data_IF_397998902720
#
_entry.id   IF_397998902720
#
_cell.length_a   1.000
_cell.length_b   1.000
_cell.length_c   1.000
_cell.angle_alpha   90.00
_cell.angle_beta   90.00
_cell.angle_gamma   90.00
#
_symmetry.space_group_name_H-M   'P 1'
#
loop_
_entity.id
_entity.type
_entity.pdbx_description
1 polymer ?
#
# COMPACT_ATOMS: atom_id res chain seq x y z
N UNK A 1 -7.41 -26.48 15.92
CA UNK A 1 -6.79 -25.55 15.58
C UNK A 1 -6.13 -24.11 16.17
N UNK A 2 -5.34 -24.11 16.71
CA UNK A 2 -5.01 -22.73 17.18
C UNK A 2 -4.36 -21.86 15.91
N UNK A 3 -5.39 -20.61 15.42
CA UNK A 3 -5.19 -19.84 14.50
C UNK A 3 -4.18 -19.46 14.35
N UNK A 4 -3.16 -19.26 13.13
CA UNK A 4 -2.12 -18.40 13.18
C UNK A 4 -2.48 -16.95 13.53
N UNK A 5 -3.77 -16.44 12.89
CA UNK A 5 -4.39 -15.03 12.78
C UNK A 5 -3.81 -14.35 14.28
N UNK A 6 -3.29 -13.46 13.61
CA UNK A 6 -3.05 -12.15 14.41
C UNK A 6 -3.74 -10.45 14.27
N UNK A 7 -3.86 -9.92 15.03
CA UNK A 7 -4.53 -8.39 14.81
C UNK A 7 -3.32 -7.88 13.81
N UNK A 8 -3.44 -7.17 13.15
CA UNK A 8 -2.52 -5.87 12.34
C UNK A 8 -2.09 -5.10 13.36
N UNK A 9 -3.11 -4.28 14.27
CA UNK A 9 -3.00 -3.17 15.05
C UNK A 9 -1.46 -3.98 15.58
N UNK A 10 -1.05 -4.68 16.42
CA UNK A 10 -0.04 -5.61 16.87
C UNK A 10 1.44 -5.19 16.43
N UNK A 11 1.77 -5.01 14.97
CA UNK A 11 2.31 -4.97 13.98
C UNK A 11 2.90 -3.73 13.50
N UNK A 12 1.91 -2.86 13.48
CA UNK A 12 1.85 -1.69 12.25
C UNK A 12 1.64 -0.24 13.12
N UNK A 13 2.10 0.75 12.79
CA UNK A 13 1.62 2.16 13.85
C UNK A 13 1.67 3.48 12.52
N UNK A 14 0.90 3.98 12.90
CA UNK A 14 0.68 5.52 12.03
C UNK A 14 1.95 6.18 12.31
N UNK A 15 2.16 6.98 10.95
CA UNK A 15 3.58 8.09 10.92
C UNK A 15 2.35 8.86 9.84
N UNK A 16 2.88 10.44 10.74
CA UNK A 16 2.14 11.64 10.60
C UNK A 16 3.73 12.47 10.30
N UNK A 17 4.44 12.65 9.21
CA UNK A 17 5.32 13.52 9.21
C UNK A 17 4.85 14.56 8.17
N UNK A 18 5.07 16.14 8.07
CA UNK A 18 4.33 17.11 7.56
C UNK A 18 5.79 17.23 6.73
N UNK A 19 5.53 17.81 5.44
CA UNK A 19 6.61 18.56 5.34
C UNK A 19 6.92 19.97 5.41
N UNK A 20 7.15 20.29 6.48
CA UNK A 20 7.29 21.61 7.15
C UNK A 20 7.95 22.11 6.38
N UNK A 21 8.59 21.98 5.44
CA UNK A 21 10.24 22.58 5.59
C UNK A 21 10.08 23.02 3.78
N UNK A 22 8.71 22.85 3.12
CA UNK A 22 8.40 22.65 2.42
C UNK A 22 9.48 22.43 0.96
N UNK A 23 9.93 21.12 1.28
CA UNK A 23 10.64 20.58 0.54
C UNK A 23 9.90 20.02 -0.67
N UNK A 24 10.51 19.92 -2.38
CA UNK A 24 10.12 19.59 -3.47
C UNK A 24 9.86 18.01 -3.47
N UNK A 25 10.00 16.70 -2.58
CA UNK A 25 9.74 15.43 -3.51
C UNK A 25 8.87 15.21 -4.55
N UNK A 26 8.72 14.19 -5.51
CA UNK A 26 7.97 13.51 -5.59
C UNK A 26 6.40 13.73 -4.99
N UNK A 27 5.59 14.12 -5.76
CA UNK A 27 3.85 13.73 -5.41
C UNK A 27 3.23 12.56 -5.95
N UNK A 28 2.87 11.32 -5.25
CA UNK A 28 2.94 10.47 -5.27
C UNK A 28 1.45 10.46 -4.58
N UNK A 29 0.30 9.73 -5.81
CA UNK A 29 -0.69 8.82 -6.07
C UNK A 29 -0.64 7.85 -5.59
N UNK A 30 -1.58 7.27 -5.19
CA UNK A 30 -2.29 5.76 -4.87
C UNK A 30 -2.83 4.88 -5.75
N UNK A 31 -2.60 3.87 -6.32
CA UNK A 31 -3.48 3.33 -7.57
C UNK A 31 -4.41 2.23 -6.42
N UNK A 32 -5.96 1.49 -6.99
CA UNK A 32 -6.53 0.79 -7.03
C UNK A 32 -5.87 -0.89 -7.57
N UNK A 33 -4.34 -0.61 -8.23
CA UNK A 33 -3.84 -1.62 -8.79
C UNK A 33 -2.69 -1.98 -7.54
N UNK A 34 -2.83 -1.39 -6.03
CA UNK A 34 -1.83 -1.31 -5.15
C UNK A 34 -0.30 -1.24 -5.48
N UNK A 35 -0.28 0.18 -6.05
CA UNK A 35 0.93 0.63 -6.06
C UNK A 35 1.00 2.47 -6.45
N UNK A 36 1.90 2.87 -5.70
CA UNK A 36 2.74 4.35 -6.24
C UNK A 36 2.52 4.85 -7.77
N UNK A 37 2.11 5.64 -7.83
CA UNK A 37 1.71 6.75 -9.39
C UNK A 37 2.40 7.64 -8.91
N UNK A 38 2.71 8.35 -10.03
CA UNK A 38 2.61 9.94 -10.58
C UNK A 38 1.45 10.26 -10.09
N UNK A 39 1.63 11.58 -9.30
CA UNK A 39 -0.05 11.95 -8.74
C UNK A 39 -0.42 13.39 -10.29
N UNK A 40 -1.64 13.27 -10.68
CA UNK A 40 -2.08 14.21 -11.22
C UNK A 40 -2.29 15.23 -11.10
N UNK A 41 -2.25 15.35 -9.54
CA UNK A 41 -3.13 16.43 -9.10
C UNK A 41 -2.67 17.98 -9.91
N UNK A 42 -3.10 18.95 -9.87
CA UNK A 42 -2.47 20.29 -10.67
C UNK A 42 -2.30 21.01 -9.15
N UNK A 43 -0.83 21.15 -9.06
CA UNK A 43 0.04 21.68 -7.96
C UNK A 43 0.23 23.47 -8.35
N UNK A 44 0.18 23.80 -8.95
CA UNK A 44 -0.51 25.43 -9.30
C UNK A 44 -1.10 25.70 -7.81
N UNK A 45 -0.44 26.85 -7.02
CA UNK A 45 -0.95 27.28 -6.09
C UNK A 45 -1.20 26.35 -4.78
N UNK A 46 -0.18 25.13 -4.61
CA UNK A 46 -0.30 23.92 -3.89
C UNK A 46 0.18 24.55 -2.64
N UNK A 47 -0.37 24.81 -1.76
CA UNK A 47 0.65 24.77 0.16
C UNK A 47 0.78 22.89 -0.06
N UNK A 48 2.07 23.35 -0.13
CA UNK A 48 3.17 21.69 -0.11
C UNK A 48 3.14 21.62 1.62
N UNK A 49 3.18 22.44 2.65
CA UNK A 49 3.14 22.18 3.97
C UNK A 49 2.28 21.46 4.23
N UNK A 50 1.20 20.89 3.71
CA UNK A 50 -0.26 20.10 4.53
C UNK A 50 0.07 18.68 3.83
N UNK A 51 0.75 18.54 2.72
CA UNK A 51 1.19 17.08 2.43
C UNK A 51 2.02 16.41 3.80
N UNK A 52 2.03 14.89 3.31
CA UNK A 52 2.69 14.07 4.35
C UNK A 52 3.80 13.57 3.17
N UNK A 53 5.03 13.43 4.32
CA UNK A 53 5.92 12.90 4.05
C UNK A 53 5.91 11.18 4.26
N UNK A 54 6.01 10.47 3.19
CA UNK A 54 6.60 9.07 3.18
C UNK A 54 7.90 9.06 2.80
N UNK A 55 9.01 7.96 3.54
CA UNK A 55 10.04 7.10 4.12
C UNK A 55 9.70 5.89 2.71
N UNK A 56 10.94 5.60 2.21
CA UNK A 56 11.22 3.98 1.83
C UNK A 56 10.60 2.97 3.18
N UNK A 57 10.25 1.97 2.96
CA UNK A 57 9.45 0.75 3.16
C UNK A 57 8.48 1.03 4.58
N UNK A 58 7.80 2.39 4.14
CA UNK A 58 6.26 2.85 4.90
C UNK A 58 5.20 2.39 3.34
N UNK A 59 3.83 2.66 4.24
CA UNK A 59 2.82 1.95 3.39
C UNK A 59 1.67 3.66 3.69
N UNK A 60 1.20 3.51 2.30
CA UNK A 60 -0.22 4.45 2.61
C UNK A 60 -0.82 3.84 1.95
N UNK A 61 -2.35 4.00 2.34
CA UNK A 61 -3.24 3.64 1.86
C UNK A 61 -4.68 5.01 1.90
N UNK A 62 -5.60 4.83 0.66
CA UNK A 62 -6.70 6.18 1.07
C UNK A 62 -7.96 5.88 2.38
N UNK A 63 -7.90 6.44 2.63
CA UNK A 63 -8.95 6.11 3.32
C UNK A 63 -10.49 6.18 2.88
N UNK A 64 -11.07 7.01 1.88
CA UNK A 64 -12.51 7.32 1.27
C UNK A 64 -12.31 5.72 0.27
N UNK A 65 -13.46 5.26 0.09
CA UNK A 65 -13.51 3.84 -0.32
C UNK A 65 -14.51 4.62 -1.26
N UNK A 66 -15.33 5.02 -1.02
CA UNK A 66 -16.67 5.46 -1.71
C UNK A 66 -16.77 5.43 -3.19
N UNK A 67 -15.91 5.91 -3.88
CA UNK A 67 -15.60 6.30 -5.39
C UNK A 67 -14.68 5.33 -5.92
N UNK A 68 -14.51 4.34 -5.62
CA UNK A 68 -12.95 3.45 -6.09
C UNK A 68 -13.38 2.13 -6.47
N UNK A 69 -14.80 1.92 -6.51
CA UNK A 69 -15.20 0.35 -6.68
C UNK A 69 -15.39 -0.40 -5.61
N UNK A 70 -14.88 -1.75 -5.89
CA UNK A 70 -14.60 -2.96 -4.88
C UNK A 70 -13.24 -2.95 -4.03
N UNK A 71 -12.15 -1.97 -4.83
CA UNK A 71 -10.68 -2.12 -4.32
C UNK A 71 -10.07 -0.81 -3.43
N UNK A 72 -9.83 -0.93 -2.58
CA UNK A 72 -9.16 -0.24 -1.65
C UNK A 72 -7.98 0.57 -2.64
N UNK A 73 -7.12 2.14 -2.31
CA UNK A 73 -5.84 2.20 -2.85
C UNK A 73 -5.03 2.25 -1.70
N UNK A 74 -3.88 1.24 -1.64
CA UNK A 74 -2.95 0.73 -0.71
C UNK A 74 -1.29 0.84 -1.75
N UNK A 75 -0.77 1.42 -1.13
CA UNK A 75 0.70 0.76 -1.85
C UNK A 75 1.70 0.78 -0.70
N UNK A 76 3.06 0.09 -0.77
CA UNK A 76 4.16 0.21 -0.03
C UNK A 76 5.49 0.88 -0.83
N UNK A 77 6.09 1.66 -0.09
CA UNK A 77 7.28 2.32 -0.88
C UNK A 77 8.58 1.93 -0.95
N UNK A 78 8.74 1.75 -2.26
CA UNK A 78 9.83 0.60 -2.24
C UNK A 78 11.32 0.99 -3.30
N UNK A 79 10.53 1.91 -4.26
CA UNK A 79 11.38 2.30 -5.23
C UNK A 79 12.14 3.25 -5.47
N UNK A 80 12.00 4.07 -4.20
CA UNK A 80 12.59 5.57 -4.09
C UNK A 80 12.64 5.71 -2.55
N UNK A 81 13.34 6.40 -1.85
CA UNK A 81 13.63 6.85 -0.73
C UNK A 81 12.73 7.72 0.09
N UNK A 82 12.16 8.73 -0.62
CA UNK A 82 11.28 9.80 0.18
C UNK A 82 10.50 10.16 -0.80
N UNK A 83 9.20 10.73 -0.70
CA UNK A 83 8.12 11.28 -1.79
C UNK A 83 6.74 11.75 -0.61
N UNK A 84 6.35 12.62 -1.27
CA UNK A 84 4.69 13.47 -0.87
C UNK A 84 3.63 12.57 -1.14
N UNK A 85 3.16 12.38 -0.18
CA UNK A 85 1.37 11.82 -0.30
C UNK A 85 0.35 13.03 0.09
N UNK A 86 -0.95 12.88 -0.13
CA UNK A 86 -1.71 14.02 0.01
C UNK A 86 -1.80 13.76 1.69
N UNK A 87 -2.75 14.95 2.09
CA UNK A 87 -2.48 15.26 3.95
C UNK A 87 -3.40 14.10 4.18
N UNK A 88 -5.04 13.70 3.43
CA UNK A 88 -5.95 13.10 3.22
C UNK A 88 -5.49 11.49 3.61
N UNK A 89 -4.03 10.97 3.05
CA UNK A 89 -4.10 9.40 2.90
C UNK A 89 -3.26 8.96 4.29
N UNK A 90 -3.18 7.89 4.89
CA UNK A 90 -2.98 7.55 5.92
C UNK A 90 -1.68 7.15 5.53
N UNK A 91 -0.53 7.24 6.31
CA UNK A 91 1.06 6.62 5.66
C UNK A 91 1.04 5.93 7.39
N UNK A 92 1.77 4.37 7.17
CA UNK A 92 2.33 3.26 7.97
C UNK A 92 3.08 3.01 7.94
N UNK A 93 3.86 2.35 8.78
CA UNK A 93 4.82 1.29 9.17
C UNK A 93 4.78 -0.04 9.59
N UNK A 94 5.32 -0.71 9.48
CA UNK A 94 5.51 -1.94 10.19
C UNK A 94 6.54 -1.88 10.90
N UNK A 95 6.66 -1.71 12.24
CA UNK A 95 7.59 -1.66 13.51
C UNK A 95 7.78 -2.89 14.48
N UNK A 96 6.80 -3.57 14.19
CA UNK A 96 7.13 -5.13 14.60
C UNK A 96 7.95 -5.96 13.83
N UNK A 97 9.30 -6.81 14.06
CA UNK A 97 9.96 -7.80 13.24
C UNK A 97 9.44 -8.88 13.23
N UNK A 98 8.29 -9.47 13.97
CA UNK A 98 7.72 -10.97 13.23
C UNK A 98 7.48 -10.38 12.29
N UNK A 99 6.55 -9.38 11.51
CA UNK A 99 5.79 -9.15 10.16
C UNK A 99 6.90 -8.88 9.25
N UNK A 100 6.93 -9.19 8.24
CA UNK A 100 7.50 -8.30 6.74
C UNK A 100 7.29 -7.94 5.89
N UNK A 101 7.76 -6.37 5.80
CA UNK A 101 6.61 -5.80 4.67
C UNK A 101 6.03 -5.62 3.31
N UNK A 102 6.82 -6.51 3.16
CA UNK A 102 6.68 -7.00 1.47
C UNK A 102 5.23 -8.60 1.45
N UNK A 103 5.86 -9.40 2.92
CA UNK A 103 4.61 -10.24 2.69
C UNK A 103 2.87 -9.87 3.38
N UNK A 104 3.22 -8.41 4.05
CA UNK A 104 1.98 -7.93 4.57
C UNK A 104 1.32 -6.84 3.40
N UNK A 105 2.17 -6.41 2.54
CA UNK A 105 1.95 -6.93 0.94
C UNK A 105 1.08 -7.36 0.07
N UNK A 106 1.55 -8.57 0.00
CA UNK A 106 1.26 -9.60 -0.75
C UNK A 106 -0.73 -10.28 -0.07
N UNK A 107 -0.20 -9.78 1.22
CA UNK A 107 -1.61 -10.20 1.86
C UNK A 107 -2.74 -8.54 1.46
N UNK A 108 -2.37 -7.38 1.37
CA UNK A 108 -3.17 -6.54 1.08
C UNK A 108 -3.25 -6.39 -0.53
N UNK A 109 -2.88 -7.41 -0.87
CA UNK A 109 -3.61 -7.58 -2.64
C UNK A 109 -4.23 -8.18 -2.80
N UNK A 110 -4.40 -9.01 -2.05
CA UNK A 110 -5.74 -10.18 -2.14
C UNK A 110 -6.94 -9.54 -2.06
N UNK A 111 -7.87 -10.72 -3.03
CA UNK A 111 -9.39 -10.04 -3.29
C UNK A 111 -9.97 -9.81 -1.53
N UNK A 112 -9.74 -10.70 -1.08
CA UNK A 112 -10.30 -10.93 0.49
C UNK A 112 -10.34 -9.64 1.05
N UNK A 113 -8.90 -8.92 1.60
CA UNK A 113 -8.64 -7.45 1.80
C UNK A 113 -9.68 -6.59 1.42
N UNK A 114 -9.76 -6.09 -0.06
CA UNK A 114 -10.80 -5.46 -1.08
C UNK A 114 -12.41 -5.55 0.00
N UNK A 115 -12.78 -6.74 -0.04
CA UNK A 115 -14.06 -7.06 0.48
C UNK A 115 -13.89 -6.64 1.77
N UNK A 116 -12.80 -7.29 2.59
CA UNK A 116 -13.03 -6.66 3.87
C UNK A 116 -13.12 -5.35 4.41
N UNK A 117 -12.24 -3.75 3.47
CA UNK A 117 -12.04 -3.12 3.79
C UNK A 117 -13.50 -2.34 2.69
N UNK A 118 -14.01 -3.35 2.13
CA UNK A 118 -15.50 -2.58 1.68
C UNK A 118 -16.55 -3.03 2.48
N UNK A 119 -16.40 -3.90 3.39
CA UNK A 119 -17.51 -4.17 4.39
C UNK A 119 -17.36 -3.33 5.21
N UNK A 120 -16.23 -3.16 5.61
CA UNK A 120 -15.57 -2.42 7.26
C UNK A 120 -15.54 -0.90 6.99
N UNK A 121 -15.94 -0.25 5.51
CA UNK A 121 -16.11 0.94 5.56
C UNK A 121 -17.42 1.52 6.09
N UNK A 122 -17.39 2.58 7.03
CA UNK A 122 -18.71 3.59 7.45
C UNK A 122 -18.83 4.33 6.89
N UNK A 123 -19.95 5.41 6.94
CA UNK A 123 -19.81 6.85 6.60
C UNK A 123 -21.15 6.98 5.79
N UNK A 124 -22.24 7.94 5.61
CA UNK A 124 -23.41 7.97 5.22
C UNK A 124 -23.44 9.02 3.57
N UNK A 125 -22.54 9.50 3.91
CA UNK A 125 -22.30 10.67 2.34
C UNK A 125 -20.79 10.06 1.73
N UNK A 126 -19.48 9.65 2.89
CA UNK A 126 -18.19 9.27 2.08
C UNK A 126 -18.09 7.88 3.19
N UNK A 127 -18.04 6.44 2.15
CA UNK A 127 -17.26 5.03 3.19
C UNK A 127 -15.99 5.50 3.48
N UNK A 128 -15.85 5.32 4.85
CA UNK A 128 -14.66 5.32 5.07
C UNK A 128 -13.81 3.98 5.79
N UNK A 129 -12.77 3.48 5.00
CA UNK A 129 -12.45 2.73 5.91
C UNK A 129 -10.78 3.23 6.99
N UNK A 130 -11.47 3.27 8.27
CA UNK A 130 -10.46 3.99 9.13
C UNK A 130 -9.33 3.15 9.49
N UNK A 131 -8.35 3.92 10.16
CA UNK A 131 -7.27 3.30 10.85
C UNK A 131 -7.80 2.26 11.67
N UNK A 132 -8.64 2.35 12.66
CA UNK A 132 -9.30 1.41 13.83
C UNK A 132 -9.11 -0.76 12.90
N UNK A 133 -10.54 -0.20 11.60
CA UNK A 133 -10.52 -0.55 11.00
C UNK A 133 -9.37 -1.56 10.70
N UNK A 134 -8.57 -0.73 9.94
CA UNK A 134 -7.41 -1.01 9.49
C UNK A 134 -6.30 -2.25 11.03
N UNK A 135 -6.41 -1.79 12.25
CA UNK A 135 -5.50 -2.52 12.54
C UNK A 135 -6.49 -3.83 13.00
N UNK A 136 -8.12 -3.58 13.19
CA UNK A 136 -8.78 -4.82 13.32
C UNK A 136 -8.29 -5.81 12.39
N UNK A 137 -8.11 -5.51 11.37
CA UNK A 137 -7.80 -6.55 10.15
C UNK A 137 -6.69 -7.68 11.20
N UNK A 138 -6.97 -9.21 10.81
CA UNK A 138 -6.57 -10.64 11.17
C UNK A 138 -6.11 -11.09 9.66
N UNK A 139 -4.95 -11.40 10.55
CA UNK A 139 -3.42 -12.38 9.11
C UNK A 139 -2.84 -13.43 9.74
N UNK A 140 -2.62 -14.07 9.02
CA UNK A 140 -1.79 -15.31 9.22
C UNK A 140 -0.28 -14.68 9.58
N UNK A 141 0.39 -14.92 10.50
CA UNK A 141 1.41 -14.48 10.88
C UNK A 141 3.05 -15.35 11.14
N UNK A 142 3.20 -16.45 10.26
CA UNK A 142 4.07 -17.51 10.38
C UNK A 142 5.50 -17.18 10.35
N UNK A 143 6.78 -17.82 10.75
CA UNK A 143 7.92 -17.45 10.81
C UNK A 143 8.41 -16.42 9.67
N UNK A 144 9.28 -15.83 10.58
CA UNK A 144 10.15 -15.31 8.96
C UNK A 144 10.71 -15.39 8.29
N UNK A 145 11.16 -16.80 8.17
CA UNK A 145 11.76 -17.50 6.98
C UNK A 145 10.42 -18.35 6.32
N UNK A 146 9.38 -18.51 6.98
CA UNK A 146 8.09 -18.65 5.94
C UNK A 146 7.23 -17.59 5.34
N UNK A 147 7.45 -16.82 5.73
CA UNK A 147 7.30 -15.42 5.41
C UNK A 147 8.12 -14.84 4.42
N UNK A 148 9.66 -15.00 4.36
CA UNK A 148 10.39 -14.73 2.82
C UNK A 148 10.37 -15.59 2.12
N UNK A 149 10.14 -16.62 2.09
CA UNK A 149 9.95 -17.59 1.45
C UNK A 149 8.54 -17.77 0.30
N UNK A 150 7.87 -17.44 0.70
CA UNK A 150 6.34 -16.53 0.13
C UNK A 150 7.04 -15.28 -0.59
N UNK A 151 7.34 -14.09 0.18
CA UNK A 151 7.77 -12.92 -0.95
C UNK A 151 8.87 -13.53 -2.51
N UNK A 152 9.68 -14.32 -1.65
CA UNK A 152 10.91 -14.76 -2.88
C UNK A 152 9.82 -15.79 -3.75
N UNK A 153 9.13 -16.74 -3.51
CA UNK A 153 8.20 -17.23 -4.51
C UNK A 153 7.24 -16.27 -5.53
N UNK A 154 6.87 -15.24 -4.81
CA UNK A 154 5.75 -14.35 -6.15
C UNK A 154 6.58 -13.55 -6.61
N UNK A 155 7.82 -13.21 -6.17
CA UNK A 155 8.18 -12.13 -6.31
C UNK A 155 9.91 -12.74 -7.79
N UNK A 156 9.60 -14.11 -7.98
CA UNK A 156 10.31 -14.77 -8.85
C UNK A 156 9.02 -15.31 -9.95
N UNK A 157 7.84 -15.27 -9.48
CA UNK A 157 6.84 -15.32 -10.68
C UNK A 157 6.69 -14.39 -11.59
N UNK A 158 6.86 -12.99 -10.79
CA UNK A 158 6.07 -11.61 -10.98
C UNK A 158 7.28 -11.59 -12.24
N UNK A 159 8.49 -11.71 -11.96
CA UNK A 159 9.92 -11.30 -12.60
C UNK A 159 8.99 -11.95 -14.03
N UNK A 160 9.59 -13.20 -14.01
CA UNK A 160 9.16 -14.31 -14.81
C UNK A 160 8.18 -14.07 -15.92
N UNK A 161 6.72 -13.59 -15.20
CA UNK A 161 5.87 -13.14 -16.11
C UNK A 161 6.37 -11.54 -16.91
N UNK A 162 6.60 -10.65 -16.36
CA UNK A 162 7.68 -9.66 -17.02
C UNK A 162 8.36 -9.80 -17.89
N UNK A 163 9.28 -10.80 -18.01
CA UNK A 163 10.34 -11.20 -18.83
C UNK A 163 9.66 -11.96 -20.15
N UNK A 164 8.24 -12.56 -19.73
CA UNK A 164 7.18 -13.46 -21.29
C UNK A 164 6.72 -12.24 -21.56
N UNK A 165 6.42 -11.27 -20.94
CA UNK A 165 5.51 -10.38 -21.67
C UNK A 165 6.63 -9.52 -22.92
N UNK A 166 7.57 -8.67 -21.42
CA UNK A 166 9.00 -8.61 -23.07
C UNK A 166 9.13 -9.36 -24.40
N UNK A 167 9.22 -10.50 -23.93
CA UNK A 167 9.83 -11.31 -25.16
C UNK A 167 8.08 -11.42 -26.15
N UNK A 168 6.93 -11.26 -25.61
CA UNK A 168 6.16 -11.47 -26.72
C UNK A 168 5.96 -9.77 -27.27
N UNK A 169 6.27 -9.11 -26.80
CA UNK A 169 6.02 -7.36 -26.96
C UNK A 169 6.86 -7.77 -28.30
N UNK A 170 8.70 -7.95 -28.42
CA UNK A 170 9.62 -7.43 -28.99
C UNK A 170 9.35 -8.64 -29.98
N UNK A 171 8.67 -10.08 -29.91
CA UNK A 171 7.77 -10.64 -31.09
C UNK A 171 7.13 -9.82 -31.87
N UNK A 172 6.29 -9.30 -31.22
CA UNK A 172 5.02 -8.85 -31.62
C UNK A 172 5.77 -7.22 -32.63
N UNK A 173 6.80 -7.02 -32.17
CA UNK A 173 7.50 -5.80 -33.23
C UNK A 173 8.07 -6.74 -34.11
N UNK A 174 8.62 -7.49 -34.53
CA UNK A 174 9.37 -7.90 -35.54
C UNK A 174 8.55 -9.10 -36.17
N UNK A 175 7.35 -9.20 -36.03
CA UNK A 175 6.67 -9.78 -37.22
C UNK A 175 5.98 -9.09 -38.28
#
# INVERSE_FOLDING_TARGET
MKSNYKRLGDYIRQVDVRNKDDERYDLLGVSVEKCFISSIANTVGTDWHNYKIIKKGQFCYIPDTSRRGDKIGIAHLTDREIGLVSAVYTVFEVWNKELVPEYLMLWFKRPEFDRYARYHSHGSVREIFDWEEMCNVELPVPPIEEQEKIVDAYETTEKRIALKRKINDNLEATA
#
